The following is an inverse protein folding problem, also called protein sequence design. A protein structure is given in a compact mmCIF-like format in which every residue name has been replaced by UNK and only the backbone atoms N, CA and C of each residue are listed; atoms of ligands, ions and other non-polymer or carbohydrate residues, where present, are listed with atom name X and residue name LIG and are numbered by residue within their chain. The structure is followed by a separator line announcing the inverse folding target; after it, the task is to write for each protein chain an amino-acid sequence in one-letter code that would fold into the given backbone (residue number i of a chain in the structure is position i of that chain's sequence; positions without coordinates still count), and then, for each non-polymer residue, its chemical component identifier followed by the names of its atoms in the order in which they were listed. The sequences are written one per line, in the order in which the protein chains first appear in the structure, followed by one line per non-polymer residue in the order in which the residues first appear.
data_IF_727370589503
#
_entry.id   IF_727370589503
#
_cell.length_a   1.000
_cell.length_b   1.000
_cell.length_c   1.000
_cell.angle_alpha   90.00
_cell.angle_beta   90.00
_cell.angle_gamma   90.00
#
_symmetry.space_group_name_H-M   'P 1'
#
loop_
_entity.id
_entity.type
_entity.pdbx_description
1 polymer ?
#
# COMPACT_ATOMS: atom_id res chain seq x y z
N UNK A 1 19.60 -13.23 12.05
CA UNK A 1 19.00 -12.77 13.41
C UNK A 1 19.56 -14.04 13.74
N UNK A 2 20.68 -13.64 14.64
CA UNK A 2 20.77 -15.03 16.23
C UNK A 2 19.52 -15.29 16.97
N UNK A 3 18.85 -15.66 16.80
CA UNK A 3 18.05 -16.11 18.23
C UNK A 3 18.45 -16.64 19.25
N UNK A 4 18.57 -16.29 20.43
CA UNK A 4 18.94 -17.09 21.59
C UNK A 4 18.21 -18.21 21.57
N UNK A 5 18.65 -19.50 22.08
CA UNK A 5 18.16 -20.70 22.37
C UNK A 5 17.57 -20.71 23.70
N UNK A 6 17.77 -19.69 24.49
CA UNK A 6 17.64 -19.80 25.62
C UNK A 6 16.27 -20.10 26.08
N UNK A 7 16.16 -20.90 27.04
CA UNK A 7 14.62 -21.49 27.51
C UNK A 7 14.03 -20.79 29.09
N UNK A 8 13.60 -20.31 29.58
CA UNK A 8 12.99 -19.49 30.71
C UNK A 8 11.87 -20.18 31.41
N UNK A 9 11.84 -20.71 32.20
CA UNK A 9 11.00 -21.08 33.01
C UNK A 9 9.95 -20.21 33.95
N UNK A 10 8.20 -19.82 33.65
CA UNK A 10 8.00 -18.87 33.84
C UNK A 10 6.25 -19.19 34.70
N UNK A 11 5.67 -18.59 35.84
CA UNK A 11 4.33 -19.31 35.80
C UNK A 11 3.17 -18.46 34.78
N UNK A 12 3.71 -17.63 34.38
CA UNK A 12 2.60 -16.74 33.18
C UNK A 12 3.76 -15.99 32.23
N UNK A 13 3.70 -15.70 30.92
CA UNK A 13 3.95 -15.39 29.68
C UNK A 13 3.38 -14.68 28.74
N UNK A 14 3.77 -12.96 29.10
CA UNK A 14 3.30 -12.15 28.19
C UNK A 14 3.97 -11.57 26.63
N UNK A 15 3.25 -12.44 25.47
CA UNK A 15 4.23 -11.68 24.52
C UNK A 15 3.68 -10.92 23.40
N UNK A 16 4.20 -9.65 23.41
CA UNK A 16 4.04 -8.21 22.41
C UNK A 16 4.52 -7.95 21.42
N UNK A 17 5.11 -9.20 20.53
CA UNK A 17 6.26 -8.60 19.58
C UNK A 17 5.55 -8.56 18.62
N UNK A 18 4.34 -7.58 18.25
CA UNK A 18 3.46 -7.04 16.90
C UNK A 18 4.14 -7.99 15.72
N UNK A 19 3.68 -7.31 14.45
CA UNK A 19 3.60 -7.85 13.66
C UNK A 19 4.76 -8.45 12.47
N UNK A 20 5.06 -9.19 12.29
CA UNK A 20 6.04 -10.24 11.62
C UNK A 20 6.00 -9.32 9.70
N UNK A 21 6.34 -8.97 8.68
CA UNK A 21 6.15 -8.71 7.33
C UNK A 21 7.33 -9.13 6.94
N UNK A 22 7.06 -10.26 6.62
CA UNK A 22 8.46 -11.00 5.87
C UNK A 22 8.40 -10.28 4.43
N UNK A 23 9.82 -10.13 3.62
CA UNK A 23 9.83 -9.46 2.59
C UNK A 23 10.04 -10.45 1.36
N UNK A 24 9.36 -10.47 0.15
CA UNK A 24 9.83 -11.98 -0.30
C UNK A 24 9.99 -11.18 -2.09
N UNK A 25 9.48 -10.01 -2.90
CA UNK A 25 9.82 -9.55 -3.75
C UNK A 25 9.99 -8.04 -4.26
N UNK A 26 9.68 -7.45 -2.88
CA UNK A 26 10.22 -5.65 -2.57
C UNK A 26 11.66 -6.14 -2.56
N UNK A 27 12.82 -5.12 -3.54
CA UNK A 27 13.59 -5.33 -3.45
C UNK A 27 14.48 -6.12 -4.84
N UNK A 28 13.68 -7.09 -5.31
CA UNK A 28 14.00 -8.18 -6.28
C UNK A 28 13.54 -8.05 -7.46
N UNK A 29 12.34 -7.61 -7.21
CA UNK A 29 11.47 -6.77 -8.74
C UNK A 29 10.80 -5.92 -8.61
N UNK A 30 11.27 -5.20 -9.83
CA UNK A 30 10.98 -3.29 -10.10
C UNK A 30 10.02 -3.41 -9.82
N UNK A 31 9.71 -1.90 -8.91
CA UNK A 31 8.45 -1.38 -9.13
C UNK A 31 7.60 -2.15 -8.13
N UNK A 32 7.86 -3.11 -7.41
CA UNK A 32 7.04 -4.12 -6.37
C UNK A 32 7.28 -3.71 -4.85
N UNK A 33 5.80 -3.61 -4.42
CA UNK A 33 6.30 -2.80 -3.02
C UNK A 33 5.28 -3.87 -2.47
N UNK A 34 5.87 -4.17 -1.42
CA UNK A 34 4.73 -5.60 0.02
C UNK A 34 4.05 -4.27 0.79
N UNK A 35 3.23 -5.03 1.44
CA UNK A 35 2.65 -4.29 2.74
C UNK A 35 3.14 -4.67 3.94
N UNK A 36 2.98 -3.61 5.06
CA UNK A 36 2.64 -2.51 5.15
C UNK A 36 4.20 -1.63 4.46
N UNK A 37 3.16 -0.49 3.63
CA UNK A 37 4.34 0.43 2.80
C UNK A 37 3.35 1.65 3.63
N UNK A 38 5.05 2.52 4.09
CA UNK A 38 4.88 3.92 4.10
C UNK A 38 4.08 4.81 3.49
N UNK A 39 2.88 5.74 3.46
CA UNK A 39 2.66 6.75 2.11
C UNK A 39 3.82 7.20 1.28
N UNK A 40 5.12 7.59 1.76
CA UNK A 40 6.21 8.17 1.24
C UNK A 40 6.80 7.19 -0.11
N UNK A 41 6.73 5.76 0.65
CA UNK A 41 7.34 4.73 -0.30
C UNK A 41 5.88 4.72 -1.67
N UNK A 42 5.10 5.43 -1.73
CA UNK A 42 4.29 5.09 -2.80
C UNK A 42 4.10 6.69 -3.65
N UNK A 43 4.85 7.29 -2.77
CA UNK A 43 4.62 9.37 -3.38
C UNK A 43 4.99 8.94 -5.09
N UNK A 44 5.01 8.41 -5.60
CA UNK A 44 5.00 8.06 -7.06
C UNK A 44 4.09 9.14 -8.47
N UNK A 45 4.69 9.50 -8.73
CA UNK A 45 4.34 10.06 -10.02
C UNK A 45 4.36 9.39 -11.62
N UNK A 46 3.55 9.10 -12.06
CA UNK A 46 3.32 7.93 -12.77
C UNK A 46 2.64 8.36 -14.45
N UNK A 47 2.71 7.27 -14.91
CA UNK A 47 2.20 8.01 -16.69
C UNK A 47 1.64 6.30 -17.00
N UNK A 48 1.44 4.89 -16.25
CA UNK A 48 0.99 3.96 -16.82
C UNK A 48 0.04 3.12 -15.41
N UNK A 49 -0.70 2.30 -16.34
CA UNK A 49 -1.75 1.68 -14.89
C UNK A 49 -0.49 1.02 -13.78
N UNK A 50 -1.14 1.52 -12.73
CA UNK A 50 -0.60 0.54 -11.38
C UNK A 50 -1.36 -0.64 -10.80
N UNK A 51 -0.84 -1.66 -10.39
CA UNK A 51 -1.95 -2.69 -10.26
C UNK A 51 -1.22 -2.86 -8.53
N UNK A 52 -2.89 -2.97 -7.48
CA UNK A 52 -2.82 -3.66 -6.40
C UNK A 52 -3.66 -4.50 -6.36
N UNK A 53 -3.05 -5.57 -5.09
CA UNK A 53 -3.11 -6.27 -4.46
C UNK A 53 -3.91 -6.83 -3.43
N UNK A 54 -5.02 -6.46 -3.12
CA UNK A 54 -5.63 -6.70 -2.18
C UNK A 54 -7.00 -5.71 -1.43
N UNK A 55 -7.90 -5.45 -0.71
CA UNK A 55 -8.39 -4.50 -0.44
C UNK A 55 -8.61 -4.49 0.82
N UNK A 56 -7.96 -4.27 2.14
CA UNK A 56 -7.70 -4.08 3.20
C UNK A 56 -7.31 -2.53 3.05
N UNK A 57 -7.46 -1.96 4.58
CA UNK A 57 -6.97 -0.35 4.79
C UNK A 57 -5.55 0.12 3.99
N UNK A 58 -4.92 -1.06 4.33
CA UNK A 58 -3.39 -1.29 3.40
C UNK A 58 -3.67 -0.49 2.11
N UNK A 59 -4.74 -1.18 0.95
CA UNK A 59 -4.91 -0.79 0.05
C UNK A 59 -5.47 0.50 -0.35
N UNK A 60 -6.50 0.94 0.89
CA UNK A 60 -7.11 2.19 0.89
C UNK A 60 -6.07 3.41 0.61
N UNK A 61 -5.12 2.76 1.55
CA UNK A 61 -4.00 4.26 1.75
C UNK A 61 -2.74 4.09 0.24
N UNK A 62 -2.62 3.18 0.08
CA UNK A 62 -1.79 3.36 -1.28
C UNK A 62 -2.96 3.53 -2.56
N UNK A 63 -4.22 3.27 -2.80
CA UNK A 63 -4.95 4.28 -3.50
C UNK A 63 -4.93 5.82 -3.33
N UNK A 64 -4.99 6.15 -2.40
CA UNK A 64 -5.52 7.98 -1.63
C UNK A 64 -3.68 7.88 -2.09
N UNK A 65 -2.97 7.81 -1.70
CA UNK A 65 -1.52 8.10 -1.93
C UNK A 65 -1.05 8.19 -3.46
N UNK A 66 -1.07 7.19 -4.15
CA UNK A 66 -1.04 7.00 -5.73
C UNK A 66 -2.07 7.75 -6.34
N UNK A 67 -3.52 8.04 -5.96
CA UNK A 67 -3.92 8.94 -6.50
C UNK A 67 -3.64 10.90 -6.22
N UNK A 68 -2.91 10.77 -5.17
CA UNK A 68 -2.78 12.54 -5.01
C UNK A 68 -1.24 12.84 -5.41
N UNK A 69 -0.71 11.84 -5.73
CA UNK A 69 0.56 12.23 -6.46
C UNK A 69 0.41 12.18 -7.93
N UNK A 70 -0.65 11.69 -8.46
CA UNK A 70 -1.38 11.78 -10.27
C UNK A 70 -2.13 12.28 -10.33
N UNK A 71 -2.80 13.51 -9.88
CA UNK A 71 -3.93 13.90 -9.36
C UNK A 71 -4.79 14.81 -8.93
N UNK A 72 -5.38 15.31 -8.56
CA UNK A 72 -6.48 15.44 -8.11
C UNK A 72 -7.95 15.55 -7.63
N UNK A 73 -8.43 15.72 -6.42
CA UNK A 73 -9.92 16.10 -6.47
C UNK A 73 -10.20 17.00 -6.13
N UNK A 74 -11.38 17.64 -6.90
CA UNK A 74 -12.24 18.50 -6.81
C UNK A 74 -13.46 18.14 -6.18
N UNK A 75 -14.02 18.99 -4.83
CA UNK A 75 -15.30 19.13 -4.84
C UNK A 75 -16.46 19.63 -5.67
N UNK A 76 -17.32 19.48 -6.36
CA UNK A 76 -18.40 19.54 -7.33
C UNK A 76 -19.56 20.70 -5.97
N UNK A 77 -19.90 21.20 -6.59
CA UNK A 77 -21.07 22.23 -5.90
C UNK A 77 -22.34 21.15 -5.65
N UNK A 78 -22.76 20.09 -6.31
CA UNK A 78 -23.46 18.94 -6.39
C UNK A 78 -23.15 18.03 -5.11
N UNK A 79 -21.93 18.49 -4.57
CA UNK A 79 -21.58 17.52 -3.40
C UNK A 79 -20.61 16.35 -3.48
N UNK A 80 -20.70 16.11 -5.27
CA UNK A 80 -19.67 14.97 -5.43
C UNK A 80 -18.40 15.07 -5.67
N UNK A 81 -17.21 14.30 -5.61
CA UNK A 81 -15.83 14.19 -6.28
C UNK A 81 -15.56 14.11 -7.80
N UNK A 82 -14.59 15.17 -8.00
CA UNK A 82 -14.72 14.58 -9.32
C UNK A 82 -13.09 14.72 -9.10
N UNK A 83 -12.48 13.61 -10.16
CA UNK A 83 -10.87 13.38 -9.96
C UNK A 83 -10.17 13.91 -11.28
N UNK A 84 -9.59 14.47 -11.12
CA UNK A 84 -8.51 15.32 -12.28
C UNK A 84 -7.06 14.70 -12.46
N UNK A 85 -7.10 14.32 -13.72
CA UNK A 85 -5.40 13.50 -14.18
C UNK A 85 -4.21 14.75 -14.24
N UNK A 86 -2.96 14.72 -13.32
CA UNK A 86 -1.98 15.55 -13.61
C UNK A 86 -1.65 16.09 -15.15
N UNK A 87 -0.71 16.43 -15.15
CA UNK A 87 -0.63 16.66 -16.61
C UNK A 87 1.04 15.53 -16.00
N UNK A 88 1.53 14.95 -17.34
CA UNK A 88 2.17 13.83 -16.80
C UNK A 88 1.87 12.38 -16.96
N UNK A 89 0.35 12.57 -16.25
CA UNK A 89 -0.37 10.90 -15.49
C UNK A 89 -1.11 10.68 -16.79
N UNK A 90 -1.42 10.85 -17.78
CA UNK A 90 -2.49 10.76 -18.69
C UNK A 90 -2.93 9.61 -18.82
N UNK A 91 -2.18 8.66 -18.64
CA UNK A 91 -2.18 6.79 -18.47
C UNK A 91 -2.33 6.40 -17.20
N UNK A 92 -2.46 7.03 -16.27
CA UNK A 92 -2.47 6.74 -14.85
C UNK A 92 -4.11 5.92 -14.69
N UNK A 93 -3.85 4.83 -13.96
CA UNK A 93 -4.90 4.20 -13.22
C UNK A 93 -4.50 2.88 -12.33
N UNK A 94 -5.72 3.33 -11.77
CA UNK A 94 -5.03 2.13 -10.73
C UNK A 94 -5.99 0.63 -11.23
N UNK A 95 -5.90 -0.44 -11.07
CA UNK A 95 -6.28 -2.01 -11.28
C UNK A 95 -6.27 -2.67 -10.17
N UNK A 96 -7.38 -2.90 -9.43
CA UNK A 96 -7.50 -3.32 -7.94
C UNK A 96 -7.87 -4.95 -8.35
N UNK A 97 -6.78 -5.91 -7.60
CA UNK A 97 -7.23 -7.34 -7.80
C UNK A 97 -7.57 -7.61 -6.23
N UNK A 98 -8.39 -8.12 -6.04
CA UNK A 98 -8.63 -9.11 -4.79
C UNK A 98 -8.71 -10.47 -5.13
N UNK A 99 -8.49 -11.41 -4.31
CA UNK A 99 -8.75 -12.95 -4.11
C UNK A 99 -10.08 -13.41 -4.16
N UNK A 100 -11.62 -12.65 -4.20
CA UNK A 100 -12.60 -13.16 -4.33
C UNK A 100 -13.17 -11.97 -5.33
N UNK A 101 -12.75 -11.89 -5.91
CA UNK A 101 -13.39 -10.58 -6.97
C UNK A 101 -13.74 -9.26 -5.75
N UNK A 102 -13.64 -8.20 -6.86
CA UNK A 102 -14.83 -7.04 -6.38
C UNK A 102 -15.75 -7.02 -6.43
#
# INVERSE_FOLDING_TARGET
TVGSTDTYIVDKVVICTGHKWPTKYEGNVEHYFESPYPPSKLALKTNHAVGIRGASLTAIDAIRTLARHNGSFEALETGELRYEIDPGSENFKILMHTRSGL
#
